data_IF_475243991610
#
_entry.id   IF_475243991610
#
_cell.length_a   1.000
_cell.length_b   1.000
_cell.length_c   1.000
_cell.angle_alpha   90.00
_cell.angle_beta   90.00
_cell.angle_gamma   90.00
#
_symmetry.space_group_name_H-M   'P 1'
#
loop_
_entity.id
_entity.type
_entity.pdbx_description
1 polymer ?
#
# COMPACT_ATOMS: atom_id res chain seq x y z
N UNK A 1 -6.68 14.14 -37.52
CA UNK A 1 -7.28 13.54 -36.47
C UNK A 1 -8.45 14.50 -35.74
N UNK A 2 -9.14 13.85 -35.46
CA UNK A 2 -10.42 14.71 -34.70
C UNK A 2 -9.79 14.45 -33.41
N UNK A 3 -10.63 15.11 -32.30
CA UNK A 3 -9.75 15.30 -30.95
C UNK A 3 -11.03 14.45 -30.22
N UNK A 4 -10.27 13.54 -29.54
CA UNK A 4 -11.21 12.58 -28.34
C UNK A 4 -11.98 13.19 -27.70
N UNK A 5 -13.28 12.53 -27.85
CA UNK A 5 -14.43 13.70 -26.18
C UNK A 5 -13.74 12.92 -25.00
N UNK A 6 -14.33 13.48 -24.00
CA UNK A 6 -13.48 13.29 -22.32
C UNK A 6 -14.12 12.33 -21.91
N UNK A 7 -15.79 11.39 -22.79
CA UNK A 7 -15.90 10.07 -22.44
C UNK A 7 -15.53 9.25 -23.78
N UNK A 8 -14.69 9.48 -24.24
CA UNK A 8 -14.39 8.52 -24.99
C UNK A 8 -13.00 7.76 -24.37
N UNK A 9 -12.29 8.55 -23.95
CA UNK A 9 -11.55 7.87 -22.59
C UNK A 9 -11.30 6.97 -21.73
N UNK A 10 -10.67 6.15 -21.18
CA UNK A 10 -11.33 5.40 -20.03
C UNK A 10 -10.92 5.89 -18.93
N UNK A 11 -11.64 6.08 -17.75
CA UNK A 11 -11.28 6.67 -16.69
C UNK A 11 -10.29 5.58 -15.46
N UNK A 12 -9.44 5.42 -14.83
CA UNK A 12 -8.43 4.62 -14.44
C UNK A 12 -7.93 5.46 -13.30
N UNK A 13 -8.46 5.32 -12.10
CA UNK A 13 -7.66 5.83 -10.69
C UNK A 13 -6.54 4.92 -10.42
N UNK A 14 -5.43 5.88 -10.61
CA UNK A 14 -4.46 5.36 -9.45
C UNK A 14 -4.20 5.07 -8.24
N UNK A 15 -4.14 3.86 -7.61
CA UNK A 15 -3.72 4.01 -6.61
C UNK A 15 -2.71 2.98 -5.74
N UNK A 16 -2.18 3.53 -4.63
CA UNK A 16 -0.31 2.68 -4.05
C UNK A 16 -1.33 1.75 -2.97
N UNK A 17 -0.23 0.78 -2.95
CA UNK A 17 0.07 -0.49 -1.99
C UNK A 17 1.31 -0.34 -1.38
N UNK A 18 1.72 0.14 -0.38
CA UNK A 18 2.62 0.66 0.50
C UNK A 18 3.13 -0.44 1.54
N UNK A 19 4.36 -1.05 1.29
CA UNK A 19 4.96 -2.09 2.13
C UNK A 19 6.06 -1.10 3.26
N UNK A 20 5.86 -0.96 4.36
CA UNK A 20 6.43 0.36 4.73
C UNK A 20 7.64 -1.08 5.44
N UNK A 21 8.36 -0.90 5.56
CA UNK A 21 9.38 -2.20 6.21
C UNK A 21 10.25 -1.21 6.97
N UNK A 22 11.09 -2.00 8.33
CA UNK A 22 11.87 -1.64 9.12
C UNK A 22 12.74 -2.72 9.47
N UNK A 23 13.88 -3.16 8.57
CA UNK A 23 14.84 -3.71 8.99
C UNK A 23 14.30 -5.29 8.23
N UNK A 24 13.53 -6.29 9.18
CA UNK A 24 13.25 -7.25 9.30
C UNK A 24 11.47 -7.40 9.77
N UNK A 25 11.39 -6.07 10.15
CA UNK A 25 9.48 -5.73 10.24
C UNK A 25 8.95 -5.42 9.02
N UNK A 26 7.45 -5.35 9.24
CA UNK A 26 6.77 -4.86 8.14
C UNK A 26 5.44 -4.70 8.88
N UNK A 27 5.33 -3.30 8.41
CA UNK A 27 3.78 -3.03 8.80
C UNK A 27 2.88 -3.74 8.14
N UNK A 28 1.73 -4.16 9.05
CA UNK A 28 0.55 -4.65 8.97
C UNK A 28 -0.77 -3.78 8.88
N UNK A 29 -1.62 -3.80 8.84
CA UNK A 29 -2.82 -3.08 9.22
C UNK A 29 -4.31 -3.51 9.10
N UNK A 30 -5.29 -3.25 9.15
CA UNK A 30 -6.82 -3.48 9.36
C UNK A 30 -7.81 -2.54 9.31
N UNK A 31 -8.64 -2.62 8.34
CA UNK A 31 -9.60 -1.47 8.23
C UNK A 31 -10.41 -1.68 9.02
N UNK A 32 -11.09 0.08 10.03
CA UNK A 32 -11.57 -0.01 10.58
C UNK A 32 -13.61 -0.26 9.39
N UNK A 33 -14.39 -0.49 10.68
CA UNK A 33 -15.74 -0.77 10.36
C UNK A 33 -15.82 -2.03 9.41
N UNK A 34 -14.42 -2.83 9.12
CA UNK A 34 -15.10 -4.69 8.61
C UNK A 34 -15.37 -5.23 9.21
N UNK A 35 -16.55 -6.49 8.91
CA UNK A 35 -17.05 -7.55 9.57
C UNK A 35 -16.15 -8.62 9.70
N UNK A 36 -14.85 -8.79 8.70
CA UNK A 36 -14.10 -9.86 9.10
C UNK A 36 -12.98 -8.58 9.04
N UNK A 37 -11.75 -8.96 9.35
CA UNK A 37 -10.47 -8.01 10.07
C UNK A 37 -9.37 -9.22 9.41
N UNK A 38 -9.11 -8.57 7.36
CA UNK A 38 -8.05 -9.10 7.09
C UNK A 38 -6.89 -8.25 7.30
N UNK A 39 -6.02 -8.91 6.99
CA UNK A 39 -4.68 -7.90 7.21
C UNK A 39 -4.41 -7.31 6.21
N UNK A 40 -3.89 -6.15 5.70
CA UNK A 40 -3.72 -5.10 5.08
C UNK A 40 -2.30 -4.43 4.73
N UNK A 41 -2.29 -3.77 3.93
CA UNK A 41 -1.20 -2.83 3.39
C UNK A 41 -1.44 -1.69 3.64
N UNK A 42 -0.58 -0.26 3.97
CA UNK A 42 -1.07 0.42 3.53
C UNK A 42 -1.48 1.39 2.31
N UNK A 43 -2.87 1.79 2.03
CA UNK A 43 -3.00 1.80 0.50
C UNK A 43 -4.05 3.38 0.38
N UNK A 44 -3.92 3.56 -1.06
CA UNK A 44 -4.98 5.10 -1.44
C UNK A 44 -4.43 5.12 -2.75
N UNK A 45 -5.24 6.19 -2.89
CA UNK A 45 -6.00 6.55 -4.42
C UNK A 45 -4.52 7.96 -4.34
N UNK A 46 -4.33 8.44 -5.52
CA UNK A 46 -3.42 9.30 -6.11
C UNK A 46 -4.56 10.96 -6.08
N UNK A 47 -4.08 11.62 -5.58
CA UNK A 47 -4.82 13.05 -5.92
C UNK A 47 -4.12 13.94 -6.98
N UNK A 48 -4.93 14.25 -7.77
CA UNK A 48 -4.84 15.80 -8.67
C UNK A 48 -3.48 16.18 -8.35
N UNK A 49 -2.62 16.04 -9.52
CA UNK A 49 -1.04 17.00 -8.96
C UNK A 49 -0.19 16.07 -8.25
N UNK A 50 -0.57 15.39 -8.16
CA UNK A 50 0.67 14.15 -7.27
C UNK A 50 1.80 13.26 -7.64
N UNK A 51 2.48 13.09 -7.55
CA UNK A 51 3.25 12.12 -7.74
C UNK A 51 2.93 10.40 -7.33
N UNK A 52 3.52 9.15 -7.34
CA UNK A 52 3.29 8.32 -6.98
C UNK A 52 3.71 7.95 -5.48
N UNK A 53 4.90 8.67 -5.81
CA UNK A 53 5.77 8.71 -4.29
C UNK A 53 5.31 10.12 -3.21
N UNK A 54 4.62 11.17 -4.11
CA UNK A 54 4.55 11.62 -2.76
C UNK A 54 2.84 11.14 -2.15
N UNK A 55 2.19 10.47 -2.87
CA UNK A 55 0.92 9.30 -2.55
C UNK A 55 1.63 8.57 -1.11
N UNK A 56 2.29 8.18 -1.77
CA UNK A 56 3.14 7.02 -0.32
C UNK A 56 3.61 7.72 0.54
N UNK A 57 4.23 8.95 0.35
CA UNK A 57 4.56 9.47 1.56
C UNK A 57 3.62 10.06 2.56
N UNK A 58 2.20 10.55 1.58
CA UNK A 58 0.83 11.46 2.37
C UNK A 58 0.45 10.03 2.81
N UNK A 59 -0.29 9.24 1.75
CA UNK A 59 -1.02 7.83 3.31
C UNK A 59 -0.28 7.51 3.69
N UNK A 60 0.82 7.05 3.85
CA UNK A 60 1.63 6.64 5.44
C UNK A 60 1.63 7.91 6.28
N UNK A 61 1.80 9.18 6.05
CA UNK A 61 1.33 10.15 7.05
C UNK A 61 0.13 9.70 7.53
N UNK A 62 -0.74 9.86 6.63
CA UNK A 62 -2.15 10.18 7.11
C UNK A 62 -2.71 8.75 8.22
N UNK A 63 -2.56 7.84 7.55
CA UNK A 63 -2.79 6.62 8.54
C UNK A 63 -2.37 6.42 9.28
N UNK A 64 -0.69 6.51 9.47
CA UNK A 64 0.04 5.97 10.84
C UNK A 64 0.78 6.83 11.22
N UNK A 65 1.53 7.85 10.44
CA UNK A 65 1.89 8.67 11.51
C UNK A 65 3.36 8.43 11.26
N UNK A 66 3.46 7.72 9.95
CA UNK A 66 5.12 7.17 9.59
C UNK A 66 5.96 8.18 8.76
N UNK A 67 7.04 8.78 8.50
CA UNK A 67 7.89 9.39 7.69
C UNK A 67 8.44 7.83 7.09
N UNK A 68 8.44 7.84 5.82
CA UNK A 68 9.77 7.07 5.42
C UNK A 68 10.23 7.69 4.08
N UNK A 69 11.21 6.82 3.57
CA UNK A 69 12.31 7.18 2.59
C UNK A 69 12.56 5.40 1.51
N UNK A 70 13.49 5.88 0.88
CA UNK A 70 13.88 4.97 -0.06
C UNK A 70 12.76 4.31 -0.54
N UNK A 71 11.67 4.71 -1.02
CA UNK A 71 10.49 4.03 -1.77
C UNK A 71 10.78 3.47 -3.37
N UNK A 72 10.88 2.38 -3.33
CA UNK A 72 10.92 1.27 -4.18
C UNK A 72 9.86 0.53 -5.07
N UNK A 73 9.68 0.83 -6.28
CA UNK A 73 8.63 0.11 -7.20
C UNK A 73 8.76 -1.33 -7.25
N UNK A 74 7.60 -2.17 -7.00
CA UNK A 74 7.93 -3.49 -6.89
C UNK A 74 6.87 -4.01 -7.98
N UNK A 75 5.95 -3.59 -8.26
CA UNK A 75 4.91 -3.95 -9.34
C UNK A 75 3.55 -3.04 -9.69
N UNK A 76 2.65 -3.15 -10.96
CA UNK A 76 1.46 -2.87 -11.08
C UNK A 76 0.62 -3.85 -11.07
N UNK A 77 -0.73 -3.97 -11.36
CA UNK A 77 -1.80 -4.49 -11.07
C UNK A 77 -3.42 -3.92 -11.57
N UNK A 78 -3.56 -4.34 -12.81
CA UNK A 78 -5.16 -3.68 -12.81
C UNK A 78 -6.07 -4.39 -11.91
N UNK A 79 -7.19 -3.79 -11.48
CA UNK A 79 -8.29 -4.01 -10.88
C UNK A 79 -9.62 -3.97 -11.63
N UNK A 80 -9.85 -4.33 -11.81
CA UNK A 80 -11.24 -4.33 -13.20
C UNK A 80 -11.90 -3.73 -12.80
N UNK A 81 -12.79 -3.86 -11.98
CA UNK A 81 -13.92 -3.97 -11.02
C UNK A 81 -14.15 -2.54 -10.65
N UNK A 82 -12.85 -1.61 -10.09
CA UNK A 82 -13.19 -0.65 -9.75
C UNK A 82 -12.64 0.29 -10.59
N UNK A 83 -12.10 0.02 -11.96
CA UNK A 83 -11.52 0.76 -12.81
C UNK A 83 -10.16 1.31 -11.98
N UNK A 84 -9.47 0.31 -11.26
CA UNK A 84 -7.86 1.05 -10.85
C UNK A 84 -6.83 0.55 -10.81
N UNK A 85 -6.05 1.44 -11.27
CA UNK A 85 -4.54 0.30 -11.49
C UNK A 85 -3.64 0.28 -10.37
N UNK A 86 -3.48 -0.50 -9.18
CA UNK A 86 -2.47 -0.68 -8.33
C UNK A 86 -1.21 -0.70 -8.24
N UNK A 87 -0.30 0.23 -7.95
CA UNK A 87 0.77 -0.09 -8.05
C UNK A 87 1.58 -0.43 -6.43
N UNK A 88 2.39 -1.09 -6.38
CA UNK A 88 3.14 -1.45 -5.19
C UNK A 88 4.02 -1.04 -5.20
N UNK A 89 4.62 -0.03 -4.12
CA UNK A 89 5.62 0.58 -3.10
C UNK A 89 6.05 -0.74 -2.18
N UNK A 90 7.84 -0.82 -1.91
CA UNK A 90 7.76 -0.90 -1.05
C UNK A 90 8.81 0.59 0.04
N UNK A 91 9.16 0.86 0.90
CA UNK A 91 9.67 1.96 1.67
C UNK A 91 10.36 1.54 3.08
N UNK A 92 11.18 2.37 3.09
CA UNK A 92 11.80 1.97 4.44
C UNK A 92 11.50 2.96 5.90
N UNK A 93 11.23 2.86 7.02
CA UNK A 93 10.87 3.70 7.69
C UNK A 93 11.75 4.79 8.38
N UNK A 94 11.76 5.80 8.22
CA UNK A 94 12.71 6.73 8.44
C UNK A 94 12.42 7.30 10.07
N UNK A 95 12.75 7.20 10.92
CA UNK A 95 13.13 7.60 12.29
C UNK A 95 11.99 6.87 13.10
N UNK A 96 11.19 7.91 14.12
CA UNK A 96 10.10 7.35 15.16
C UNK A 96 9.72 6.26 14.27
N UNK A 97 9.48 4.99 15.07
CA UNK A 97 8.59 3.75 14.97
C UNK A 97 7.29 3.71 15.65
N UNK A 98 6.74 4.76 16.36
CA UNK A 98 6.04 4.98 16.64
C UNK A 98 4.61 4.98 16.18
N UNK A 99 3.45 4.33 16.44
CA UNK A 99 2.23 4.29 15.45
C UNK A 99 1.36 5.21 16.12
N UNK A 100 0.95 6.11 14.78
CA UNK A 100 -0.06 7.39 15.17
C UNK A 100 -1.09 6.92 14.24
N UNK A 101 -2.67 5.93 15.05
CA UNK A 101 -3.46 5.56 14.23
C UNK A 101 -4.46 6.78 13.57
N UNK A 102 -4.97 6.48 12.51
CA UNK A 102 -6.34 7.04 11.82
C UNK A 102 -7.34 6.57 12.56
N UNK A 103 -8.02 6.46 13.35
CA UNK A 103 -9.02 5.05 13.54
C UNK A 103 -10.38 5.50 12.58
N UNK A 104 -10.39 6.31 11.85
CA UNK A 104 -11.76 6.53 10.90
C UNK A 104 -11.21 5.58 9.79
N UNK A 105 -10.09 5.73 9.57
CA UNK A 105 -9.91 4.01 8.58
C UNK A 105 -9.39 3.05 8.98
N UNK A 106 -8.26 2.92 9.93
CA UNK A 106 -7.61 1.87 10.54
C UNK A 106 -8.52 1.74 11.94
N UNK A 107 -8.69 0.05 12.03
CA UNK A 107 -9.01 -0.49 13.00
C UNK A 107 -7.30 -0.52 14.09
N UNK A 108 -6.33 -1.29 13.31
CA UNK A 108 -5.18 -1.60 14.31
C UNK A 108 -4.08 -1.21 13.00
N UNK A 109 -2.57 -1.01 13.77
CA UNK A 109 -1.47 -1.11 12.37
C UNK A 109 -0.45 -1.84 13.83
N UNK A 110 0.37 -2.72 12.82
CA UNK A 110 1.17 -3.07 13.95
C UNK A 110 2.66 -3.62 13.32
N UNK A 111 3.85 -3.86 13.85
CA UNK A 111 4.99 -4.51 13.05
C UNK A 111 4.65 -5.63 13.43
N UNK A 112 5.34 -6.52 11.94
CA UNK A 112 4.79 -8.08 12.44
C UNK A 112 6.90 -8.23 11.54
N UNK A 113 7.21 -9.15 12.80
CA UNK A 113 8.22 -9.53 12.29
C UNK A 113 8.52 -10.28 10.75
N UNK A 114 9.33 -10.78 10.20
CA UNK A 114 9.61 -11.43 8.54
C UNK A 114 8.72 -12.75 8.80
N UNK A 115 9.59 -13.68 9.37
CA UNK A 115 9.35 -14.64 10.23
C UNK A 115 7.96 -15.24 10.49
N UNK A 116 7.21 -13.88 10.96
CA UNK A 116 5.92 -14.43 11.98
C UNK A 116 4.59 -13.12 10.88
N UNK A 117 4.75 -13.49 9.52
CA UNK A 117 3.86 -12.71 9.17
C UNK A 117 2.37 -13.72 8.81
N UNK A 118 1.35 -13.31 9.74
CA UNK A 118 0.05 -13.77 9.19
C UNK A 118 -0.90 -14.22 8.42
N UNK A 119 -0.36 -13.91 7.65
CA UNK A 119 -0.79 -13.88 5.51
C UNK A 119 -0.18 -14.77 4.64
N UNK A 120 -1.54 -15.69 4.09
CA UNK A 120 -0.55 -16.07 3.36
C UNK A 120 -1.49 -15.61 1.93
N UNK A 121 -0.66 -15.76 0.84
CA UNK A 121 -0.33 -15.16 -0.44
C UNK A 121 -1.65 -16.38 -0.93
N UNK A 122 -3.19 -15.97 -1.62
CA UNK A 122 -4.08 -16.48 -2.59
C UNK A 122 -3.80 -16.41 -3.90
N UNK A 123 -2.76 -16.03 -4.71
CA UNK A 123 -2.40 -16.07 -5.73
C UNK A 123 -3.38 -14.78 -6.71
N UNK A 124 -4.21 -14.32 -5.82
CA UNK A 124 -4.97 -12.63 -6.72
C UNK A 124 -4.61 -11.59 -6.42
N UNK A 125 -4.38 -11.51 -4.98
CA UNK A 125 -4.38 -10.24 -4.20
C UNK A 125 -2.57 -9.09 -4.59
N UNK A 126 -2.23 -8.32 -4.60
CA UNK A 126 -1.31 -7.86 -4.82
C UNK A 126 -0.82 -7.89 -3.44
N UNK A 127 -1.69 -7.62 -2.66
CA UNK A 127 -1.17 -7.13 -1.22
C UNK A 127 -0.91 -8.03 -0.28
N UNK A 128 -1.67 -9.87 -1.01
CA UNK A 128 -0.85 -10.94 -0.51
C UNK A 128 0.05 -11.21 -0.97
N UNK A 129 0.71 -10.88 -2.18
CA UNK A 129 1.81 -11.39 -2.87
C UNK A 129 2.74 -10.24 -2.39
N UNK A 130 2.86 -8.96 -2.02
CA UNK A 130 4.00 -8.17 -1.41
C UNK A 130 4.20 -8.53 0.02
N UNK A 131 3.01 -8.99 0.78
CA UNK A 131 3.55 -9.53 1.98
C UNK A 131 4.51 -11.10 2.01
N UNK A 132 3.42 -12.08 1.03
CA UNK A 132 4.82 -12.96 1.04
C UNK A 132 5.78 -12.91 0.79
N UNK A 133 6.47 -11.73 -0.59
CA UNK A 133 7.56 -11.52 -1.31
C UNK A 133 8.50 -10.73 0.12
N UNK A 134 7.98 -10.01 0.57
CA UNK A 134 8.67 -9.60 1.75
C UNK A 134 9.12 -11.04 2.94
N UNK A 135 8.13 -11.59 3.00
CA UNK A 135 8.53 -12.78 4.31
C UNK A 135 9.44 -14.09 3.45
N UNK A 136 9.64 -13.94 1.83
CA UNK A 136 10.56 -14.71 1.78
C UNK A 136 11.91 -13.44 1.38
N UNK A 137 12.24 -12.42 1.71
CA UNK A 137 13.36 -12.11 1.58
C UNK A 137 13.52 -11.29 0.31
N UNK A 138 12.64 -11.44 -0.52
CA UNK A 138 13.06 -10.95 -2.02
C UNK A 138 12.24 -9.54 -2.32
N UNK A 139 12.12 -8.69 -1.56
CA UNK A 139 11.09 -7.19 -1.90
C UNK A 139 12.56 -6.31 -2.58
N UNK A 140 12.47 -5.85 -3.57
CA UNK A 140 13.64 -4.57 -3.85
C UNK A 140 13.90 -4.23 -2.85
N UNK A 141 15.50 -4.20 -2.95
CA UNK A 141 16.30 -3.12 -2.05
C UNK A 141 17.02 -1.69 -2.34
#
# INVERSE_FOLDING_TARGET
MPPLRQYDLPRISPAVIVGVTDGDRLLLSKYAGRSYAHYALIAGYTEIGETMEETVHREVMEEVGLRVKNIRYYKSQPWGIDGNVLMGFYCDLEGDDTIHLDEKELALAQWHDRGALPVEDDGISLTREMIRIFGEGKEPK
#
